data_IF_731287401941
#
_entry.id   IF_731287401941
#
_cell.length_a   1.000
_cell.length_b   1.000
_cell.length_c   1.000
_cell.angle_alpha   90.00
_cell.angle_beta   90.00
_cell.angle_gamma   90.00
#
_symmetry.space_group_name_H-M   'P 1'
#
loop_
_entity.id
_entity.type
_entity.pdbx_description
1 polymer ?
#
# COMPACT_ATOMS: atom_id res chain seq x y z
N UNK A 1 29.34 27.12 0.84
CA UNK A 1 28.54 26.46 0.88
C UNK A 1 26.82 27.58 0.27
N UNK A 2 26.85 27.16 -0.91
CA UNK A 2 26.40 27.55 -1.97
C UNK A 2 24.61 27.43 -1.05
N UNK A 3 23.94 29.18 -1.31
CA UNK A 3 22.42 28.78 -0.78
C UNK A 3 21.55 27.25 -1.45
N UNK A 4 21.54 26.51 -0.90
CA UNK A 4 20.36 25.85 -1.00
C UNK A 4 18.95 26.73 -1.73
N UNK A 5 18.49 26.94 -2.29
CA UNK A 5 16.92 26.97 -2.39
C UNK A 5 15.98 26.19 -1.90
N UNK A 6 16.37 26.20 -0.34
CA UNK A 6 15.47 24.96 0.08
C UNK A 6 14.79 25.68 1.40
N UNK A 7 13.37 25.77 1.36
CA UNK A 7 12.84 26.35 3.10
C UNK A 7 12.68 25.03 4.08
N UNK A 8 13.13 25.23 5.40
CA UNK A 8 12.73 24.52 6.11
C UNK A 8 11.12 24.19 6.32
N UNK A 9 10.87 23.42 6.62
CA UNK A 9 8.91 23.18 6.80
C UNK A 9 9.08 22.49 7.93
N UNK A 10 8.41 23.02 8.97
CA UNK A 10 7.75 22.65 10.20
C UNK A 10 6.53 21.99 10.45
N UNK A 11 6.57 20.63 10.50
CA UNK A 11 5.38 20.11 10.60
C UNK A 11 4.50 19.83 12.07
N UNK A 12 3.55 20.47 12.57
CA UNK A 12 2.90 20.20 13.87
C UNK A 12 2.52 18.64 14.05
N UNK A 13 2.49 18.27 15.16
CA UNK A 13 2.06 16.67 15.34
C UNK A 13 0.79 16.99 15.23
N UNK A 14 0.40 15.74 14.76
CA UNK A 14 -1.08 15.05 14.26
C UNK A 14 -1.35 15.81 13.00
N UNK A 15 -0.13 16.43 12.39
CA UNK A 15 -0.55 16.92 10.86
C UNK A 15 0.30 16.16 9.86
N UNK A 16 1.23 14.98 10.03
CA UNK A 16 1.84 14.39 9.39
C UNK A 16 1.40 13.86 8.35
N UNK A 17 0.11 13.24 8.81
CA UNK A 17 -0.09 11.95 7.61
C UNK A 17 -1.14 13.29 6.54
N UNK A 18 -1.21 14.45 6.48
CA UNK A 18 -1.84 15.35 5.93
C UNK A 18 -1.00 16.45 5.16
N UNK A 19 0.27 16.73 5.91
CA UNK A 19 1.25 17.79 5.32
C UNK A 19 2.53 17.01 4.87
N UNK A 20 3.26 15.95 5.55
CA UNK A 20 4.29 15.40 5.51
C UNK A 20 4.08 14.81 3.41
N UNK A 21 5.02 14.88 2.31
CA UNK A 21 5.17 14.20 1.29
C UNK A 21 4.74 13.17 1.10
N UNK A 22 5.92 12.63 2.13
CA UNK A 22 5.99 11.10 1.99
C UNK A 22 5.24 10.01 2.69
N UNK A 23 4.47 11.03 3.56
CA UNK A 23 3.27 10.12 4.10
C UNK A 23 1.99 10.18 3.66
N UNK A 24 1.55 11.01 2.67
CA UNK A 24 0.58 11.58 1.76
C UNK A 24 0.57 10.72 0.47
N UNK A 25 1.77 10.91 0.28
CA UNK A 25 2.04 10.61 -1.41
C UNK A 25 2.33 8.49 -1.74
N UNK A 26 2.82 8.61 -0.48
CA UNK A 26 3.75 7.10 -0.69
C UNK A 26 2.88 5.88 0.81
N UNK A 27 2.76 6.62 1.85
CA UNK A 27 2.81 5.85 3.04
C UNK A 27 1.08 5.80 2.92
N UNK A 28 0.33 6.42 2.94
CA UNK A 28 -1.13 6.20 2.27
C UNK A 28 -1.67 5.34 1.60
N UNK A 29 -1.14 5.56 0.36
CA UNK A 29 -1.44 4.66 -0.79
C UNK A 29 -0.95 3.75 -0.58
N UNK A 30 0.32 3.39 -0.36
CA UNK A 30 0.46 1.73 0.29
C UNK A 30 0.24 1.06 1.22
N UNK A 31 -0.27 1.97 2.22
CA UNK A 31 -0.96 1.19 4.07
C UNK A 31 -2.39 0.95 2.85
N UNK A 32 -3.07 1.83 2.42
CA UNK A 32 -4.48 1.39 1.82
C UNK A 32 -4.33 0.04 1.35
N UNK A 33 -3.30 0.43 0.39
CA UNK A 33 -3.28 -1.34 -0.85
C UNK A 33 -3.35 -2.24 0.12
N UNK A 34 -2.31 -2.93 1.27
CA UNK A 34 -2.05 -3.76 2.17
C UNK A 34 -3.46 -3.58 2.70
N UNK A 35 -4.43 -3.00 3.76
CA UNK A 35 -5.59 -3.07 4.00
C UNK A 35 -6.47 -3.54 3.35
N UNK A 36 -6.64 -3.54 1.38
CA UNK A 36 -7.69 -3.96 0.91
C UNK A 36 -7.12 -5.51 0.61
N UNK A 37 -5.80 -5.73 0.61
CA UNK A 37 -5.54 -7.35 0.50
C UNK A 37 -5.88 -7.70 1.94
N UNK A 38 -5.58 -6.95 3.31
CA UNK A 38 -5.98 -8.09 4.28
C UNK A 38 -7.40 -8.20 4.57
N UNK A 39 -7.67 -7.08 3.66
CA UNK A 39 -10.08 -7.21 3.95
C UNK A 39 -10.21 -8.34 3.02
N UNK A 40 -9.50 -8.41 2.01
CA UNK A 40 -10.20 -9.62 0.75
C UNK A 40 -9.60 -10.91 1.24
N UNK A 41 -8.48 -10.98 2.12
CA UNK A 41 -8.13 -12.68 2.56
C UNK A 41 -8.88 -12.98 3.50
N UNK A 42 -9.67 -11.97 4.75
CA UNK A 42 -10.66 -11.66 5.86
C UNK A 42 -11.65 -12.00 5.55
N UNK A 43 -11.68 -11.75 3.94
CA UNK A 43 -13.18 -12.06 3.50
C UNK A 43 -13.21 -13.52 3.07
N UNK A 44 -12.05 -14.13 2.68
CA UNK A 44 -12.28 -15.97 2.36
C UNK A 44 -12.40 -16.38 3.37
N UNK A 45 -13.83 -17.40 2.92
CA UNK A 45 -14.40 -19.17 3.91
C UNK A 45 -13.25 -19.59 4.78
N UNK A 46 -12.62 -19.54 3.83
CA UNK A 46 -11.64 -20.15 4.68
C UNK A 46 -10.56 -19.83 5.74
N UNK A 47 -11.30 -19.51 6.95
CA UNK A 47 -9.96 -19.30 7.89
C UNK A 47 -9.22 -20.34 8.41
N UNK A 48 -7.98 -20.56 8.40
CA UNK A 48 -7.27 -21.41 8.80
C UNK A 48 -6.89 -21.17 10.71
N UNK A 49 -7.69 -21.41 11.28
CA UNK A 49 -7.18 -20.98 12.95
C UNK A 49 -6.50 -21.78 13.59
N UNK A 50 -5.23 -20.72 14.71
CA UNK A 50 -4.30 -21.28 15.64
C UNK A 50 -4.74 -22.79 16.24
N UNK A 51 -3.98 -23.30 16.61
CA UNK A 51 -3.99 -24.57 17.86
C UNK A 51 -4.84 -24.04 18.81
N UNK A 52 -4.84 -22.42 19.09
CA UNK A 52 -5.40 -21.82 20.42
C UNK A 52 -6.81 -21.18 19.60
N UNK A 53 -7.15 -21.59 18.39
CA UNK A 53 -8.41 -21.12 18.39
C UNK A 53 -8.66 -19.53 17.69
N UNK A 54 -7.14 -19.07 17.56
CA UNK A 54 -7.03 -17.62 16.78
C UNK A 54 -7.16 -17.47 15.46
N UNK A 55 -7.80 -16.49 14.23
CA UNK A 55 -6.96 -16.01 13.31
C UNK A 55 -5.73 -16.38 12.86
N UNK A 56 -5.35 -17.46 11.83
CA UNK A 56 -4.01 -17.13 11.73
C UNK A 56 -3.83 -15.65 10.89
N UNK A 57 -2.63 -15.21 11.25
CA UNK A 57 -1.87 -14.18 10.16
C UNK A 57 -2.03 -14.84 8.97
N UNK A 58 -2.09 -14.05 7.61
CA UNK A 58 -2.42 -14.05 6.19
C UNK A 58 -0.34 -14.01 6.17
N UNK A 59 -0.17 -14.83 5.57
CA UNK A 59 1.21 -15.31 4.92
C UNK A 59 1.99 -14.35 4.36
N UNK A 60 3.35 -13.42 4.42
CA UNK A 60 3.83 -12.36 3.93
C UNK A 60 4.11 -12.58 2.70
N UNK A 61 3.74 -14.10 1.56
CA UNK A 61 3.80 -14.03 0.21
C UNK A 61 2.20 -13.08 -0.56
N UNK A 62 1.36 -13.44 0.53
CA UNK A 62 0.02 -12.63 0.44
C UNK A 62 0.24 -10.98 -0.40
N UNK A 63 0.91 -10.53 0.21
CA UNK A 63 1.28 -8.90 -0.06
C UNK A 63 1.89 -8.67 -1.39
N UNK A 64 2.87 -9.55 -1.71
CA UNK A 64 3.86 -9.77 -2.97
C UNK A 64 3.17 -10.28 -3.94
N UNK A 65 2.38 -11.47 -3.58
CA UNK A 65 1.83 -11.88 -5.20
C UNK A 65 0.62 -10.95 -5.46
N UNK A 66 -0.05 -9.87 -4.76
CA UNK A 66 -1.07 -9.24 -5.18
C UNK A 66 -0.37 -8.32 -6.13
N UNK A 67 0.60 -7.16 -5.25
CA UNK A 67 1.51 -6.91 -6.20
C UNK A 67 1.89 -7.15 -7.80
N UNK A 68 1.95 -8.25 -7.46
CA UNK A 68 2.44 -9.06 -9.11
C UNK A 68 1.56 -9.13 -9.99
N UNK A 69 -0.34 -8.87 -9.50
CA UNK A 69 -1.23 -9.33 -10.28
C UNK A 69 -1.49 -8.09 -11.06
N UNK A 70 -1.63 -7.22 -10.12
CA UNK A 70 -2.30 -5.95 -10.23
C UNK A 70 -1.33 -5.13 -11.49
N UNK A 71 -0.05 -5.23 -11.20
CA UNK A 71 1.01 -4.49 -11.62
C UNK A 71 0.95 -5.41 -13.74
N UNK A 72 0.55 -6.53 -13.18
CA UNK A 72 0.13 -6.99 -14.81
C UNK A 72 -0.70 -6.51 -15.51
N UNK A 73 -2.38 -6.51 -14.86
CA UNK A 73 -2.86 -6.16 -14.93
C UNK A 73 -3.18 -4.68 -15.73
N UNK A 74 -2.41 -3.86 -15.51
CA UNK A 74 -2.22 -2.48 -15.44
C UNK A 74 -1.13 -2.15 -16.76
N UNK A 75 -0.20 -3.30 -16.79
CA UNK A 75 0.54 -3.22 -17.96
C UNK A 75 0.01 -3.52 -19.58
N UNK A 76 -0.83 -4.08 -19.16
CA UNK A 76 -2.07 -4.84 -20.90
C UNK A 76 -2.99 -3.90 -21.00
N UNK A 77 -3.47 -3.39 -19.60
CA UNK A 77 -4.53 -2.21 -20.02
C UNK A 77 -3.35 -1.11 -20.88
N UNK A 78 -2.30 -0.44 -20.33
CA UNK A 78 -1.99 0.89 -20.85
C UNK A 78 -0.84 0.37 -21.94
N UNK A 79 -0.84 -0.54 -22.53
CA UNK A 79 -0.28 -1.08 -23.98
C UNK A 79 -1.52 -1.20 -24.92
N UNK A 80 -2.51 -1.12 -24.19
CA UNK A 80 -3.65 -0.87 -25.15
C UNK A 80 -4.30 0.74 -25.46
N UNK A 81 -4.06 1.34 -24.61
CA UNK A 81 -4.46 2.86 -24.40
C UNK A 81 -3.11 3.62 -25.11
N UNK A 82 -1.91 2.91 -25.16
CA UNK A 82 -0.93 3.60 -26.25
C UNK A 82 -1.34 3.24 -27.87
N UNK A 83 -2.42 2.51 -27.87
CA UNK A 83 -2.28 1.74 -29.68
C UNK A 83 -3.85 3.00 -30.22
N UNK A 84 -4.36 3.59 -29.52
CA UNK A 84 -5.54 4.53 -30.17
C UNK A 84 -4.65 6.06 -30.08
#
# INVERSE_FOLDING_TARGET
LSEKNTNIAIIPGGLTSKLQPLDVSINKPFKAKIRHIYDEWMAQEVRQLTESGRIKCPQEDLIFDYDRVENNENNENNEYIFMN
#
